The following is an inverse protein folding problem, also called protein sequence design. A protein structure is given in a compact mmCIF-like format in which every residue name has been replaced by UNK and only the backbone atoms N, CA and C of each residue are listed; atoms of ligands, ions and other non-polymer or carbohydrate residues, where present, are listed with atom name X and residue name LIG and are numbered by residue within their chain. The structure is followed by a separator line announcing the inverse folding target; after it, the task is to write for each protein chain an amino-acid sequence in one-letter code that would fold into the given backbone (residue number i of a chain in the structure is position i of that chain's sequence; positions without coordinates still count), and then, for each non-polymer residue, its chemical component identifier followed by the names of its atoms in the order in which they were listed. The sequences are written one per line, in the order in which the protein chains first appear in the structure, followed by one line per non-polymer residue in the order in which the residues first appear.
data_IF_056125101443
#
_entry.id   IF_056125101443
#
_cell.length_a   1.000
_cell.length_b   1.000
_cell.length_c   1.000
_cell.angle_alpha   90.00
_cell.angle_beta   90.00
_cell.angle_gamma   90.00
#
_symmetry.space_group_name_H-M   'P 1'
#
loop_
_entity.id
_entity.type
_entity.pdbx_description
1 polymer ?
#
# COMPACT_ATOMS: atom_id res chain seq x y z
N UNK A 1 21.37 12.53 -46.60
CA UNK A 1 21.12 11.69 -45.72
C UNK A 1 20.53 12.11 -44.44
N UNK A 2 20.50 13.33 -44.05
CA UNK A 2 20.22 13.90 -42.55
C UNK A 2 18.40 13.72 -43.01
N UNK A 3 17.72 14.55 -43.79
CA UNK A 3 16.56 14.31 -44.17
C UNK A 3 16.26 13.48 -44.58
N UNK A 4 16.48 12.39 -44.88
CA UNK A 4 15.95 10.56 -45.00
C UNK A 4 15.82 9.90 -43.73
N UNK A 5 16.88 10.47 -42.41
CA UNK A 5 16.55 9.89 -41.38
C UNK A 5 15.65 10.75 -40.86
N UNK A 6 15.53 11.70 -40.96
CA UNK A 6 14.27 12.34 -40.14
C UNK A 6 13.27 12.28 -40.32
N UNK A 7 12.82 11.92 -42.17
CA UNK A 7 11.90 11.15 -42.86
C UNK A 7 11.40 9.83 -42.11
N UNK A 8 12.47 9.34 -41.83
CA UNK A 8 12.33 7.75 -41.59
C UNK A 8 11.66 7.47 -40.13
N UNK A 9 12.37 8.54 -39.25
CA UNK A 9 12.29 8.75 -38.02
C UNK A 9 10.39 9.23 -37.85
N UNK A 10 10.14 10.27 -38.70
CA UNK A 10 8.77 10.91 -38.49
C UNK A 10 8.00 9.40 -39.30
N UNK A 11 8.21 8.54 -40.18
CA UNK A 11 7.31 8.03 -40.66
C UNK A 11 7.14 6.61 -39.90
N UNK A 12 8.14 6.25 -38.70
CA UNK A 12 8.31 5.57 -37.81
C UNK A 12 7.22 6.05 -36.81
N UNK A 13 7.23 7.26 -36.01
CA UNK A 13 6.26 7.63 -35.48
C UNK A 13 4.93 7.45 -35.96
N UNK A 14 4.79 7.93 -37.29
CA UNK A 14 3.40 7.94 -37.46
C UNK A 14 2.93 6.54 -37.76
N UNK A 15 3.77 5.56 -38.31
CA UNK A 15 3.66 4.15 -38.13
C UNK A 15 3.03 3.87 -36.60
N UNK A 16 3.65 3.63 -35.19
CA UNK A 16 3.86 3.79 -34.06
C UNK A 16 2.52 4.36 -33.80
N UNK A 17 2.32 5.75 -33.95
CA UNK A 17 1.22 6.58 -33.84
C UNK A 17 -0.02 5.51 -34.54
N UNK A 18 -0.10 5.46 -35.89
CA UNK A 18 -1.77 4.45 -36.31
C UNK A 18 -1.72 3.05 -35.93
N UNK A 19 -0.42 1.99 -34.84
CA UNK A 19 -0.83 1.28 -34.91
C UNK A 19 -1.41 1.40 -32.97
N UNK A 20 -1.18 2.86 -32.59
CA UNK A 20 -1.63 2.96 -31.13
C UNK A 20 -3.08 3.47 -31.35
N UNK A 21 -3.43 4.44 -31.99
CA UNK A 21 -4.96 4.48 -32.19
C UNK A 21 -5.61 3.42 -32.79
N UNK A 22 -5.18 2.50 -33.50
CA UNK A 22 -6.03 1.37 -34.03
C UNK A 22 -5.80 0.16 -32.66
N UNK A 23 -4.65 0.04 -32.09
CA UNK A 23 -5.09 -0.57 -30.70
C UNK A 23 -5.54 -0.11 -28.98
N UNK A 24 -5.87 1.32 -29.32
CA UNK A 24 -6.97 1.82 -28.53
C UNK A 24 -8.14 2.03 -29.06
N UNK A 25 -8.69 2.21 -30.37
CA UNK A 25 -9.95 2.20 -30.77
C UNK A 25 -11.35 1.55 -30.85
N UNK A 26 -11.06 0.35 -30.86
CA UNK A 26 -12.02 -0.86 -31.33
C UNK A 26 -11.80 -2.18 -30.65
N UNK A 27 -10.77 -2.81 -30.58
CA UNK A 27 -10.49 -4.46 -30.26
C UNK A 27 -10.39 -4.63 -29.42
N UNK A 28 -9.33 -3.48 -28.10
CA UNK A 28 -9.59 -3.80 -26.98
C UNK A 28 -9.52 -3.24 -26.26
N UNK A 29 -10.43 -2.16 -26.17
CA UNK A 29 -11.54 -1.90 -24.77
C UNK A 29 -13.38 -2.67 -25.16
N UNK A 30 -13.33 -3.62 -26.47
CA UNK A 30 -14.08 -4.32 -26.48
C UNK A 30 -14.22 -5.64 -26.44
N UNK A 31 -12.84 -5.70 -26.15
CA UNK A 31 -12.40 -7.88 -25.72
C UNK A 31 -13.37 -8.18 -24.61
N UNK A 32 -13.71 -7.17 -23.88
CA UNK A 32 -15.03 -8.02 -22.82
C UNK A 32 -16.40 -8.12 -23.46
N UNK A 33 -16.52 -7.45 -24.36
CA UNK A 33 -17.92 -7.71 -25.27
C UNK A 33 -17.81 -8.78 -26.22
N UNK A 34 -16.82 -9.66 -26.29
CA UNK A 34 -16.43 -11.15 -27.11
C UNK A 34 -16.81 -12.07 -25.74
N UNK A 35 -16.49 -11.86 -24.26
CA UNK A 35 -16.64 -12.47 -23.27
C UNK A 35 -17.64 -13.51 -23.51
N UNK A 36 -18.90 -13.05 -23.88
CA UNK A 36 -19.98 -14.12 -23.89
C UNK A 36 -20.00 -15.07 -24.85
N UNK A 37 -19.23 -15.52 -26.00
CA UNK A 37 -19.05 -16.24 -26.83
C UNK A 37 -18.14 -17.13 -26.25
N UNK A 38 -17.36 -17.38 -25.12
CA UNK A 38 -16.61 -18.27 -24.35
C UNK A 38 -16.70 -18.93 -23.10
N UNK A 39 -17.61 -18.02 -22.50
CA UNK A 39 -17.65 -18.65 -20.94
C UNK A 39 -17.54 -20.04 -20.82
N UNK A 40 -18.44 -20.50 -21.80
CA UNK A 40 -18.66 -22.31 -21.48
C UNK A 40 -17.12 -23.09 -21.94
N UNK A 41 -16.15 -22.43 -22.11
CA UNK A 41 -15.10 -22.88 -22.69
C UNK A 41 -13.49 -22.59 -21.20
N UNK A 42 -13.60 -23.20 -20.55
CA UNK A 42 -12.34 -22.63 -19.35
C UNK A 42 -11.20 -22.57 -20.00
N UNK A 43 -10.17 -23.09 -20.75
CA UNK A 43 -8.78 -22.87 -21.59
C UNK A 43 -8.95 -22.08 -22.41
N UNK A 44 -10.26 -21.43 -23.08
CA UNK A 44 -9.91 -19.98 -23.80
C UNK A 44 -10.15 -18.52 -22.68
N UNK A 45 -10.94 -19.22 -21.92
CA UNK A 45 -10.96 -17.67 -21.00
C UNK A 45 -9.69 -17.37 -20.16
N UNK A 46 -8.70 -18.53 -19.74
CA UNK A 46 -7.12 -18.58 -19.38
C UNK A 46 -6.30 -18.29 -20.76
N UNK A 47 -6.70 -18.55 -21.59
CA UNK A 47 -5.49 -18.16 -22.62
C UNK A 47 -5.64 -16.66 -23.10
N UNK A 48 -6.96 -16.29 -23.22
CA UNK A 48 -7.00 -14.91 -23.42
C UNK A 48 -7.02 -13.55 -22.58
N UNK A 49 -7.67 -14.19 -20.58
CA UNK A 49 -7.13 -13.81 -19.72
C UNK A 49 -5.43 -13.39 -19.57
N UNK A 50 -4.36 -14.78 -19.95
CA UNK A 50 -2.83 -14.50 -19.78
C UNK A 50 -2.72 -13.49 -21.38
N UNK A 51 -3.34 -13.55 -22.40
CA UNK A 51 -2.41 -12.96 -23.66
C UNK A 51 -3.34 -11.73 -22.85
N UNK A 52 -4.19 -10.89 -22.75
CA UNK A 52 -4.56 -9.72 -22.28
C UNK A 52 -3.69 -9.16 -21.26
N UNK A 53 -3.20 -9.78 -19.76
CA UNK A 53 -1.90 -9.58 -18.86
C UNK A 53 -0.58 -9.28 -19.66
N UNK A 54 -0.26 -10.40 -21.02
CA UNK A 54 0.96 -10.28 -21.43
C UNK A 54 0.90 -9.03 -22.47
N UNK A 55 -0.29 -8.76 -22.87
CA UNK A 55 -0.56 -7.43 -23.72
C UNK A 55 -0.57 -6.32 -23.02
N UNK A 56 -1.15 -6.39 -22.01
CA UNK A 56 -0.85 -5.13 -20.97
C UNK A 56 0.56 -4.34 -20.23
N UNK A 57 1.20 -5.71 -19.66
CA UNK A 57 2.71 -5.87 -19.73
C UNK A 57 3.92 -4.88 -21.29
N UNK A 58 3.18 -5.91 -22.38
CA UNK A 58 3.64 -5.16 -23.43
C UNK A 58 3.40 -3.34 -23.29
N UNK A 59 2.19 -2.97 -23.51
CA UNK A 59 1.93 -1.67 -23.51
C UNK A 59 1.75 -0.69 -22.39
N UNK A 60 1.86 -1.67 -21.32
CA UNK A 60 2.97 -0.42 -19.93
C UNK A 60 4.45 -0.43 -20.33
N UNK A 61 4.94 -1.07 -20.84
CA UNK A 61 6.45 -0.84 -21.49
C UNK A 61 6.58 0.13 -22.48
N UNK A 62 4.99 0.29 -23.36
CA UNK A 62 5.73 1.91 -24.34
C UNK A 62 5.13 2.79 -23.60
N UNK A 63 6.14 3.81 -24.15
CA UNK A 63 6.30 5.43 -23.52
C UNK A 63 4.96 6.18 -23.88
N UNK A 64 4.49 7.05 -23.33
CA UNK A 64 3.26 7.90 -23.57
C UNK A 64 3.34 9.03 -24.50
N UNK A 65 2.80 9.24 -25.37
CA UNK A 65 2.85 11.18 -26.34
C UNK A 65 3.97 11.80 -25.09
N UNK A 66 3.44 12.14 -24.81
CA UNK A 66 3.93 12.94 -23.39
C UNK A 66 5.12 12.85 -22.71
N UNK A 67 5.61 11.19 -22.55
CA UNK A 67 6.97 10.43 -21.91
C UNK A 67 7.68 10.52 -23.30
N UNK A 68 7.50 10.56 -24.39
CA UNK A 68 8.26 10.48 -25.71
C UNK A 68 8.95 11.98 -25.79
N UNK A 69 7.76 13.16 -25.95
CA UNK A 69 7.83 14.54 -25.60
C UNK A 69 9.03 14.94 -24.66
N UNK A 70 8.66 14.17 -23.46
CA UNK A 70 9.73 14.47 -22.54
C UNK A 70 11.20 14.28 -22.38
N UNK A 71 11.15 12.83 -23.18
CA UNK A 71 12.63 12.21 -23.11
C UNK A 71 13.51 12.75 -24.46
N UNK A 72 12.55 13.44 -25.34
CA UNK A 72 12.84 14.29 -26.39
C UNK A 72 13.71 15.61 -26.29
N UNK A 73 13.59 16.20 -25.13
CA UNK A 73 13.86 17.56 -24.88
C UNK A 73 14.58 17.21 -23.32
N UNK A 74 14.58 16.29 -23.12
CA UNK A 74 15.35 16.15 -21.50
C UNK A 74 14.32 17.05 -20.39
N UNK A 75 13.23 17.35 -20.74
CA UNK A 75 12.44 17.65 -19.48
C UNK A 75 11.96 15.92 -18.67
N UNK A 76 11.96 16.59 -17.21
CA UNK A 76 11.49 15.97 -16.32
C UNK A 76 9.41 16.58 -16.62
N UNK A 77 9.00 15.20 -16.69
CA UNK A 77 7.30 15.23 -16.44
C UNK A 77 7.10 15.48 -14.96
N UNK A 78 6.21 16.56 -14.52
CA UNK A 78 5.71 16.58 -13.47
C UNK A 78 4.87 15.37 -13.01
N UNK A 79 4.64 15.01 -11.77
CA UNK A 79 3.76 13.83 -11.10
C UNK A 79 2.66 14.12 -10.97
N UNK A 80 2.34 12.97 -11.33
CA UNK A 80 0.58 13.85 -11.62
C UNK A 80 -0.10 13.36 -10.03
N UNK A 81 -0.93 14.28 -9.91
CA UNK A 81 -1.14 14.00 -8.18
C UNK A 81 -2.66 13.26 -8.00
N UNK A 82 -3.07 12.81 -9.20
CA UNK A 82 -3.74 11.31 -8.49
C UNK A 82 -3.12 9.52 -8.54
N UNK A 83 -1.67 10.16 -8.57
CA UNK A 83 -0.97 8.45 -8.31
C UNK A 83 -1.35 8.12 -6.88
N UNK A 84 -1.33 6.63 -6.80
CA UNK A 84 -1.89 6.33 -5.10
C UNK A 84 -0.48 5.66 -4.44
N UNK A 85 -0.76 5.80 -3.01
CA UNK A 85 1.05 5.42 -2.61
C UNK A 85 1.41 3.99 -2.47
N UNK A 86 2.18 3.77 -2.09
CA UNK A 86 2.59 2.34 -2.09
C UNK A 86 3.72 2.16 -1.10
N UNK A 87 3.92 2.43 0.34
CA UNK A 87 5.00 2.20 1.44
C UNK A 87 6.09 2.54 0.85
N UNK A 88 6.86 3.17 1.87
CA UNK A 88 8.40 3.31 2.08
C UNK A 88 8.32 3.93 4.00
N UNK A 89 9.27 3.88 4.34
CA UNK A 89 10.28 4.78 4.98
C UNK A 89 10.51 4.63 6.60
N UNK A 90 11.94 4.87 7.54
CA UNK A 90 12.16 4.51 8.83
C UNK A 90 13.64 5.60 8.93
N UNK A 91 13.58 6.17 10.21
CA UNK A 91 14.65 5.86 11.43
C UNK A 91 14.94 5.37 12.42
N UNK A 92 15.83 4.39 12.52
CA UNK A 92 15.97 3.16 13.63
C UNK A 92 15.85 2.11 13.47
N UNK A 93 16.50 1.63 11.80
CA UNK A 93 16.04 0.02 11.32
C UNK A 93 16.57 -1.03 11.18
N UNK A 94 16.39 -2.08 11.74
CA UNK A 94 17.25 -3.38 10.81
C UNK A 94 16.29 -4.61 10.52
N UNK A 95 15.21 -3.62 9.81
CA UNK A 95 14.26 -4.13 9.01
C UNK A 95 13.26 -5.18 9.58
N UNK A 96 11.51 -5.05 9.59
CA UNK A 96 11.32 -5.62 8.21
C UNK A 96 9.70 -5.31 7.86
N UNK A 97 9.63 -4.61 6.79
CA UNK A 97 8.73 -4.89 5.94
C UNK A 97 8.97 -6.14 4.87
N UNK A 98 7.65 -7.26 4.35
CA UNK A 98 8.09 -7.67 3.33
C UNK A 98 6.81 -6.94 2.57
N UNK A 99 6.48 -6.59 1.67
CA UNK A 99 5.59 -7.15 0.47
C UNK A 99 5.77 -8.49 0.42
N UNK A 100 5.11 -9.26 -0.06
CA UNK A 100 5.86 -10.62 -1.00
C UNK A 100 6.76 -10.36 -2.23
N UNK A 101 7.60 -10.08 -1.55
CA UNK A 101 8.38 -9.79 -2.17
C UNK A 101 9.00 -7.94 -2.69
N UNK A 102 8.56 -7.13 -2.07
CA UNK A 102 9.15 -5.48 -2.15
C UNK A 102 9.44 -4.97 -0.65
N UNK A 103 10.29 -4.22 -0.99
CA UNK A 103 10.40 -3.77 0.40
C UNK A 103 11.66 -1.83 -0.12
N UNK A 104 11.19 -0.79 -0.30
CA UNK A 104 12.02 0.33 0.24
C UNK A 104 12.27 0.87 1.29
N UNK A 105 13.36 1.31 1.46
CA UNK A 105 13.49 2.00 2.85
C UNK A 105 14.15 3.01 2.92
N UNK A 106 14.10 4.25 3.58
CA UNK A 106 14.64 5.29 3.37
C UNK A 106 15.22 5.83 4.84
N UNK A 107 16.54 6.57 4.52
CA UNK A 107 17.53 6.77 6.23
C UNK A 107 18.42 8.09 5.73
N UNK A 108 18.20 8.94 6.60
CA UNK A 108 19.23 10.26 6.36
C UNK A 108 20.55 9.90 6.96
N UNK A 109 21.50 10.32 6.73
CA UNK A 109 22.78 10.14 6.63
C UNK A 109 22.91 10.67 8.48
N UNK A 110 24.31 10.25 8.90
CA UNK A 110 24.82 10.60 9.74
C UNK A 110 24.94 12.19 10.51
N UNK A 111 24.96 12.90 9.02
CA UNK A 111 25.42 14.36 9.28
C UNK A 111 24.34 15.39 8.65
N UNK A 112 23.28 14.40 8.34
CA UNK A 112 21.76 15.14 7.90
C UNK A 112 21.76 16.19 6.49
N UNK A 113 22.71 15.38 5.59
CA UNK A 113 23.11 16.37 4.34
C UNK A 113 22.55 15.23 3.27
N UNK A 114 21.97 14.10 3.45
CA UNK A 114 21.11 12.62 2.40
C UNK A 114 20.82 12.02 2.84
N UNK A 115 19.79 11.99 1.88
CA UNK A 115 18.90 10.73 2.08
C UNK A 115 19.47 9.64 1.52
N UNK A 116 19.57 7.93 1.85
CA UNK A 116 19.90 6.71 1.65
C UNK A 116 18.56 6.41 0.78
N UNK A 117 18.19 6.05 -0.31
CA UNK A 117 16.73 5.05 -0.33
C UNK A 117 17.51 3.84 -1.10
N UNK A 118 16.69 2.13 0.19
CA UNK A 118 17.69 1.07 -0.91
C UNK A 118 16.36 0.28 -0.55
N UNK A 119 16.30 -1.03 -0.81
CA UNK A 119 15.57 -1.88 -1.21
C UNK A 119 15.55 -2.63 -2.44
N UNK A 120 14.60 -3.47 -2.22
CA UNK A 120 14.32 -4.76 -3.58
C UNK A 120 13.26 -4.55 -4.18
N UNK A 121 12.43 -4.46 -5.25
CA UNK A 121 11.49 -4.29 -5.66
C UNK A 121 11.15 -5.56 -6.79
N UNK A 122 10.35 -6.90 -6.63
CA UNK A 122 10.46 -7.41 -7.36
C UNK A 122 9.20 -7.74 -8.60
N UNK A 123 8.30 -6.27 -9.02
CA UNK A 123 7.53 -5.95 -9.86
C UNK A 123 8.94 -5.22 -10.93
N UNK A 124 8.51 -6.18 -12.07
CA UNK A 124 8.86 -5.72 -13.47
C UNK A 124 8.72 -4.17 -13.85
N UNK A 125 7.51 -3.73 -13.48
CA UNK A 125 6.83 -2.73 -13.67
C UNK A 125 7.06 -1.09 -12.66
N UNK A 126 7.82 -1.80 -11.96
CA UNK A 126 8.65 -0.41 -10.86
C UNK A 126 10.24 -0.58 -10.47
N UNK A 127 10.46 -0.27 -12.36
CA UNK A 127 12.13 -0.04 -12.39
C UNK A 127 12.82 0.61 -11.73
N UNK A 128 12.27 1.96 -11.78
CA UNK A 128 12.86 2.93 -11.08
C UNK A 128 11.73 3.75 -10.23
N UNK A 129 12.98 4.53 -9.26
CA UNK A 129 12.62 5.05 -8.29
C UNK A 129 12.37 6.46 -8.71
N UNK A 130 11.87 7.54 -8.26
CA UNK A 130 11.11 9.07 -8.49
C UNK A 130 11.46 9.57 -6.94
N UNK A 131 12.54 10.03 -6.92
CA UNK A 131 12.71 10.50 -5.21
C UNK A 131 12.30 12.29 -5.48
N UNK A 132 10.95 12.85 -4.89
CA UNK A 132 10.81 14.67 -5.09
C UNK A 132 11.30 14.72 -3.71
N UNK A 133 11.69 15.88 -3.47
CA UNK A 133 11.65 17.01 -2.76
C UNK A 133 10.75 17.78 -2.45
N UNK A 134 9.88 18.37 -1.88
CA UNK A 134 9.03 19.14 -1.97
C UNK A 134 8.94 20.34 -0.38
N UNK A 135 8.29 21.50 -0.64
CA UNK A 135 8.21 22.64 0.77
C UNK A 135 6.72 21.85 1.28
N UNK A 136 6.61 22.70 1.84
CA UNK A 136 5.24 22.38 2.64
C UNK A 136 3.83 22.88 1.70
N UNK A 137 3.73 23.40 1.16
CA UNK A 137 3.40 23.76 0.25
C UNK A 137 2.81 23.04 -1.27
N UNK A 138 3.86 21.86 -1.10
CA UNK A 138 4.25 20.84 -2.28
C UNK A 138 4.68 21.56 -3.35
N UNK A 139 5.31 22.64 -3.65
CA UNK A 139 6.14 23.26 -4.33
C UNK A 139 7.47 22.22 -4.36
N UNK A 140 8.03 21.51 -5.35
CA UNK A 140 8.90 20.95 -6.18
C UNK A 140 10.18 21.74 -6.03
N UNK A 141 11.17 20.93 -4.83
CA UNK A 141 12.46 22.03 -5.11
C UNK A 141 13.40 21.28 -5.55
N UNK A 142 13.47 19.50 -5.33
CA UNK A 142 14.47 18.76 -6.24
C UNK A 142 13.84 17.69 -6.81
N UNK A 143 14.44 16.85 -7.42
CA UNK A 143 13.98 15.43 -8.00
C UNK A 143 14.91 14.65 -8.32
N UNK A 144 15.28 13.64 -8.15
CA UNK A 144 16.24 12.19 -8.23
C UNK A 144 15.51 10.91 -9.07
N UNK A 145 15.83 10.66 -10.68
CA UNK A 145 15.63 9.37 -10.33
C UNK A 145 16.63 7.86 -10.42
N UNK A 146 16.35 7.08 -9.86
CA UNK A 146 17.11 6.00 -9.32
C UNK A 146 16.75 4.82 -9.97
N UNK A 147 17.46 3.92 -10.70
CA UNK A 147 17.34 3.15 -11.59
C UNK A 147 17.71 1.76 -10.51
N UNK A 148 17.22 0.57 -10.66
CA UNK A 148 16.88 -0.54 -10.33
C UNK A 148 18.53 -1.10 -10.36
N UNK A 149 19.07 -1.82 -9.74
CA UNK A 149 20.38 -2.90 -9.73
C UNK A 149 19.53 -4.08 -10.57
N UNK A 150 20.52 -4.97 -10.78
CA UNK A 150 20.62 -6.22 -10.90
C UNK A 150 19.06 -7.19 -9.72
N UNK A 151 18.25 -7.86 -10.21
CA UNK A 151 17.37 -8.45 -9.20
C UNK A 151 16.08 -7.10 -8.27
N UNK A 152 15.97 -6.09 -8.92
CA UNK A 152 14.94 -4.96 -8.75
C UNK A 152 15.88 -4.34 -7.08
N UNK A 153 16.82 -4.34 -6.97
CA UNK A 153 17.26 -4.02 -5.78
C UNK A 153 17.76 -2.44 -5.67
N UNK A 154 17.40 -1.25 -4.95
CA UNK A 154 17.67 -0.55 -4.78
C UNK A 154 18.70 0.33 -3.85
N UNK A 155 19.58 0.96 -3.87
CA UNK A 155 20.66 1.12 -3.17
C UNK A 155 21.06 2.57 -3.80
N UNK A 156 20.60 3.83 -3.02
CA UNK A 156 21.76 5.11 -3.78
C UNK A 156 21.47 5.96 -2.27
N UNK A 157 22.20 6.81 -2.76
CA UNK A 157 22.46 8.16 -1.53
C UNK A 157 22.33 9.61 -2.78
N UNK A 158 21.32 10.49 -1.83
CA UNK A 158 20.95 11.59 -2.76
C UNK A 158 20.86 12.34 -1.79
N UNK A 159 21.84 13.46 -2.20
CA UNK A 159 21.53 15.14 -1.29
C UNK A 159 20.94 15.09 -1.16
N UNK A 160 19.99 16.19 0.00
CA UNK A 160 19.44 16.73 0.27
C UNK A 160 19.31 17.91 -0.07
N UNK A 161 18.38 18.94 -1.04
CA UNK A 161 18.60 20.12 -1.39
C UNK A 161 18.61 21.10 -0.15
N UNK A 162 19.97 22.54 -0.91
CA UNK A 162 20.25 23.21 -0.19
C UNK A 162 18.95 24.41 -0.11
N UNK A 163 18.55 24.31 1.06
CA UNK A 163 16.84 25.32 1.30
C UNK A 163 17.10 26.17 2.78
N UNK A 164 16.59 26.96 2.60
CA UNK A 164 15.91 27.93 4.08
C UNK A 164 14.65 27.08 4.35
N UNK A 165 13.74 26.39 4.44
CA UNK A 165 12.71 25.68 4.85
C UNK A 165 13.57 24.91 5.68
N UNK A 166 12.73 24.48 7.11
CA UNK A 166 13.26 24.19 8.57
C UNK A 166 12.36 22.82 8.36
N UNK A 167 11.46 22.62 7.29
CA UNK A 167 10.75 21.20 7.01
C UNK A 167 10.99 21.05 5.54
N UNK A 168 11.02 19.57 5.24
CA UNK A 168 10.62 19.24 3.41
C UNK A 168 9.25 18.29 3.56
N UNK A 169 9.07 17.53 2.16
CA UNK A 169 8.55 16.49 2.20
C UNK A 169 9.05 16.21 1.47
N UNK A 170 9.03 14.30 1.37
CA UNK A 170 10.11 13.64 0.77
C UNK A 170 8.99 12.80 0.11
N UNK A 171 8.95 12.35 -0.96
CA UNK A 171 7.68 11.63 -1.85
C UNK A 171 8.55 10.83 -2.31
N UNK A 172 8.17 9.60 -2.52
CA UNK A 172 8.82 8.09 -3.10
C UNK A 172 7.85 7.69 -3.93
N UNK A 173 8.07 7.79 -5.19
CA UNK A 173 7.49 7.19 -6.50
C UNK A 173 8.03 6.27 -7.55
N UNK A 174 7.26 4.82 -7.53
CA UNK A 174 7.96 3.90 -8.26
C UNK A 174 7.41 4.06 -9.60
N UNK A 175 8.14 3.48 -11.16
CA UNK A 175 7.75 3.27 -12.45
C UNK A 175 8.07 2.58 -12.85
N UNK A 176 8.13 2.29 -14.54
CA UNK A 176 8.43 1.64 -15.34
C UNK A 176 9.73 2.41 -16.24
N UNK A 177 9.74 3.54 -16.00
CA UNK A 177 10.57 4.48 -16.50
C UNK A 177 11.11 5.50 -15.49
N UNK A 178 12.28 6.43 -16.23
CA UNK A 178 12.34 7.60 -15.05
C UNK A 178 11.73 8.87 -15.04
N UNK A 179 10.78 8.89 -16.25
CA UNK A 179 9.53 9.87 -16.74
C UNK A 179 7.98 9.31 -17.07
N UNK A 180 7.15 10.09 -16.91
CA UNK A 180 6.05 9.59 -16.99
C UNK A 180 5.05 9.60 -15.94
N UNK A 181 3.81 8.67 -16.04
CA UNK A 181 3.09 8.70 -14.79
C UNK A 181 3.63 7.22 -13.71
N UNK A 182 3.81 7.46 -12.63
CA UNK A 182 4.30 6.82 -11.66
C UNK A 182 2.97 6.32 -10.74
N UNK A 183 3.36 5.09 -9.32
CA UNK A 183 2.74 4.70 -9.31
C UNK A 183 3.44 5.10 -7.14
N UNK A 184 3.04 6.33 -6.66
CA UNK A 184 3.63 6.77 -5.55
C UNK A 184 3.89 5.40 -4.79
N UNK A 185 5.06 5.09 -3.90
CA UNK A 185 5.30 4.30 -2.72
C UNK A 185 4.92 5.04 -1.47
N UNK A 186 5.85 6.31 -1.33
CA UNK A 186 5.23 7.13 -0.40
C UNK A 186 4.24 8.49 -0.70
N UNK A 187 3.26 8.99 -0.79
CA UNK A 187 2.63 10.02 -1.04
C UNK A 187 3.05 10.97 0.38
N UNK A 188 3.58 12.02 0.71
CA UNK A 188 3.58 13.26 1.54
C UNK A 188 3.65 12.54 2.95
N UNK A 189 4.32 11.24 3.38
CA UNK A 189 4.24 10.62 4.75
C UNK A 189 5.91 11.27 5.18
N UNK A 190 7.08 11.15 4.61
CA UNK A 190 8.39 11.38 5.22
C UNK A 190 8.28 12.98 5.46
N UNK A 191 8.72 13.22 6.35
CA UNK A 191 8.96 14.33 6.71
C UNK A 191 10.33 14.89 7.04
N UNK A 192 11.12 15.26 6.63
CA UNK A 192 12.13 15.99 7.17
C UNK A 192 12.07 17.35 7.91
N UNK A 193 12.83 17.21 8.80
CA UNK A 193 12.98 18.68 9.89
C UNK A 193 14.69 18.89 10.28
N UNK A 194 15.10 20.00 10.61
CA UNK A 194 16.30 20.25 10.81
C UNK A 194 16.39 20.13 12.38
N UNK A 195 17.24 19.24 12.69
CA UNK A 195 17.45 19.39 14.65
C UNK A 195 18.25 20.12 15.34
N UNK A 196 18.83 20.23 16.10
CA UNK A 196 18.96 21.63 16.74
C UNK A 196 20.51 22.10 16.53
N UNK A 197 21.21 20.83 16.16
CA UNK A 197 22.50 21.37 15.06
C UNK A 197 22.33 22.06 14.11
N UNK A 198 20.99 22.24 13.43
CA UNK A 198 20.67 22.02 11.55
C UNK A 198 20.78 20.76 10.60
N UNK A 199 20.93 19.76 11.57
CA UNK A 199 21.46 18.98 10.25
C UNK A 199 19.64 18.07 9.92
N UNK A 200 19.59 17.70 8.41
CA UNK A 200 18.40 17.35 8.66
C UNK A 200 18.36 15.68 9.09
N UNK A 201 17.07 15.84 9.89
CA UNK A 201 16.19 14.46 10.13
C UNK A 201 14.88 14.09 9.98
N UNK A 202 14.40 12.61 9.86
CA UNK A 202 13.31 12.49 9.74
C UNK A 202 12.45 12.49 10.96
N UNK A 203 11.14 13.05 10.28
CA UNK A 203 10.65 13.82 11.45
C UNK A 203 9.70 12.71 12.20
N UNK A 204 10.49 12.33 13.37
CA UNK A 204 9.59 10.98 14.21
C UNK A 204 8.45 11.02 14.76
N UNK A 205 7.36 10.16 14.74
CA UNK A 205 6.31 10.66 15.05
C UNK A 205 6.18 10.55 16.65
N UNK A 206 5.18 11.32 17.32
CA UNK A 206 5.18 12.01 18.57
C UNK A 206 4.51 10.82 20.00
N UNK A 207 3.99 9.83 18.90
CA UNK A 207 3.61 8.34 19.42
C UNK A 207 4.45 7.58 19.46
N UNK A 208 5.51 7.80 18.79
CA UNK A 208 6.34 5.90 18.23
C UNK A 208 6.88 5.58 19.13
N UNK A 209 7.56 6.36 19.93
CA UNK A 209 8.09 5.66 21.40
C UNK A 209 7.37 4.88 22.48
N UNK A 210 5.83 5.20 22.32
CA UNK A 210 5.04 5.01 23.19
C UNK A 210 4.19 3.35 22.43
N UNK A 211 4.17 3.70 20.98
CA UNK A 211 4.25 2.75 20.26
C UNK A 211 4.87 1.07 20.19
N UNK A 212 6.44 1.74 20.02
CA UNK A 212 7.68 0.90 20.55
C UNK A 212 7.17 -0.14 21.88
N UNK A 213 7.25 0.56 22.74
CA UNK A 213 6.99 -0.05 23.68
C UNK A 213 5.94 -0.94 23.89
N UNK A 214 4.74 -0.87 23.66
CA UNK A 214 3.63 -1.62 23.28
C UNK A 214 4.00 -2.71 22.36
N UNK A 215 4.61 -2.27 20.74
CA UNK A 215 4.99 -3.56 19.87
C UNK A 215 5.42 -4.73 20.85
N UNK A 216 6.82 -3.98 21.62
CA UNK A 216 7.82 -5.05 21.77
C UNK A 216 7.41 -5.73 23.02
N UNK A 217 6.36 -5.53 24.37
CA UNK A 217 5.79 -6.09 24.92
C UNK A 217 5.25 -7.61 24.19
N UNK A 218 5.80 -8.68 24.91
CA UNK A 218 5.49 -10.27 25.08
C UNK A 218 4.24 -10.17 24.70
N UNK A 219 4.04 -10.81 23.70
CA UNK A 219 2.50 -11.44 23.68
C UNK A 219 2.36 -12.65 23.12
N UNK A 220 1.67 -13.34 24.14
CA UNK A 220 1.08 -14.40 23.95
C UNK A 220 0.35 -15.10 22.64
N UNK A 221 1.10 -15.96 22.05
CA UNK A 221 1.12 -16.53 20.98
C UNK A 221 -0.27 -17.63 21.16
N UNK A 222 -0.43 -18.06 22.45
CA UNK A 222 -1.91 -19.05 22.68
C UNK A 222 -2.99 -18.16 22.83
N UNK A 223 -3.01 -17.03 23.26
CA UNK A 223 -3.61 -16.06 23.71
C UNK A 223 -4.77 -15.52 21.82
N UNK A 224 -3.23 -15.21 21.30
CA UNK A 224 -3.31 -14.84 19.91
C UNK A 224 -3.91 -16.03 18.62
N UNK A 225 -3.96 -17.43 19.53
CA UNK A 225 -4.83 -18.45 18.75
C UNK A 225 -6.32 -18.76 19.23
N UNK A 226 -6.13 -18.01 20.16
CA UNK A 226 -7.68 -18.83 21.22
C UNK A 226 -9.20 -18.51 20.48
N UNK A 227 -10.02 -19.10 20.22
CA UNK A 227 -11.36 -18.60 19.73
C UNK A 227 -12.05 -18.00 20.48
N UNK A 228 -12.39 -17.05 20.34
CA UNK A 228 -13.61 -16.27 21.11
C UNK A 228 -15.32 -15.97 21.03
N UNK A 229 -16.26 -15.18 21.65
CA UNK A 229 -17.33 -15.13 21.13
C UNK A 229 -17.21 -14.70 19.63
N UNK A 230 -16.80 -13.52 19.42
CA UNK A 230 -16.96 -12.79 18.04
C UNK A 230 -15.59 -13.39 17.59
N UNK A 231 -14.34 -13.38 18.07
CA UNK A 231 -13.21 -14.70 16.90
C UNK A 231 -13.48 -15.86 16.84
N UNK A 232 -14.54 -16.25 16.09
CA UNK A 232 -15.20 -17.92 15.58
C UNK A 232 -14.03 -18.34 14.59
N UNK A 233 -13.11 -18.81 15.25
CA UNK A 233 -12.04 -19.47 14.46
C UNK A 233 -12.51 -21.04 14.39
N UNK A 234 -12.78 -21.39 15.01
CA UNK A 234 -13.47 -22.84 15.60
C UNK A 234 -14.63 -22.51 14.35
N UNK A 235 -15.56 -21.91 14.26
CA UNK A 235 -16.55 -21.94 13.07
C UNK A 235 -16.15 -22.83 11.60
N UNK A 236 -16.91 -23.58 11.05
CA UNK A 236 -16.81 -24.45 9.97
C UNK A 236 -16.57 -23.90 8.40
N UNK A 237 -17.41 -22.53 8.93
CA UNK A 237 -17.29 -21.15 7.56
C UNK A 237 -15.80 -20.79 7.38
N UNK A 238 -15.67 -20.24 8.54
CA UNK A 238 -14.29 -19.51 8.53
C UNK A 238 -13.32 -20.04 8.26
N UNK A 239 -12.95 -21.50 9.02
CA UNK A 239 -11.84 -22.63 8.73
C UNK A 239 -12.10 -22.99 6.66
N UNK A 240 -13.54 -23.41 6.48
CA UNK A 240 -13.31 -23.31 4.95
C UNK A 240 -12.74 -22.43 4.10
N UNK A 241 -13.35 -21.39 4.67
CA UNK A 241 -12.77 -20.02 4.06
C UNK A 241 -11.06 -19.70 3.95
N UNK A 242 -10.99 -20.06 4.80
CA UNK A 242 -9.42 -19.59 5.25
C UNK A 242 -8.39 -20.91 4.22
N UNK A 243 -8.84 -22.25 4.76
CA UNK A 243 -8.35 -22.92 3.88
C UNK A 243 -8.07 -23.36 2.43
N UNK A 244 -9.17 -22.29 2.26
CA UNK A 244 -9.40 -22.91 0.13
C UNK A 244 -8.56 -21.37 -0.44
N UNK A 245 -8.12 -19.84 0.73
CA UNK A 245 -7.70 -18.95 0.44
C UNK A 245 -6.17 -19.00 0.19
N UNK A 246 -5.82 -19.99 1.17
CA UNK A 246 -4.21 -20.15 1.53
C UNK A 246 -3.76 -21.49 0.54
N UNK A 247 -4.32 -22.71 -0.16
CA UNK A 247 -4.23 -23.90 -0.77
C UNK A 247 -2.67 -23.66 -1.38
N UNK A 248 -2.00 -22.42 -2.00
CA UNK A 248 -1.28 -22.79 -2.40
C UNK A 248 -0.32 -21.75 -2.24
N UNK A 249 -0.20 -21.22 -0.91
CA UNK A 249 0.16 -20.63 0.12
C UNK A 249 1.76 -21.50 0.75
N UNK A 250 2.78 -21.15 0.96
CA UNK A 250 3.60 -21.75 1.49
C UNK A 250 4.28 -21.12 2.72
N UNK A 251 4.25 -20.11 3.14
CA UNK A 251 4.86 -19.40 4.21
C UNK A 251 3.32 -18.83 5.27
N UNK A 252 3.73 -18.89 6.56
CA UNK A 252 2.83 -18.16 7.03
C UNK A 252 2.44 -16.70 6.68
N UNK A 253 3.51 -15.70 6.14
CA UNK A 253 3.43 -14.69 5.40
C UNK A 253 2.68 -14.85 4.36
N UNK A 254 2.88 -15.81 3.14
CA UNK A 254 1.69 -15.29 1.95
C UNK A 254 0.65 -16.24 2.17
N UNK A 255 0.32 -16.55 3.78
CA UNK A 255 -1.49 -17.16 3.98
C UNK A 255 -1.66 -15.65 4.53
N UNK A 256 -1.17 -15.25 5.70
CA UNK A 256 -1.41 -13.75 6.35
C UNK A 256 -1.88 -12.48 4.86
N UNK A 257 -1.35 -12.45 4.14
CA UNK A 257 -1.29 -11.53 2.58
C UNK A 257 -2.65 -12.24 2.08
N UNK A 258 -3.15 -13.74 1.69
CA UNK A 258 -3.60 -13.82 0.75
C UNK A 258 -5.24 -13.78 1.79
N UNK A 259 -5.35 -13.98 2.86
CA UNK A 259 -6.06 -13.49 4.07
C UNK A 259 -6.68 -12.62 3.84
N UNK A 260 -5.72 -11.00 4.13
CA UNK A 260 -5.75 -9.91 3.87
C UNK A 260 -6.80 -9.12 2.63
N UNK A 261 -5.95 -9.87 1.67
CA UNK A 261 -6.76 -9.34 0.13
C UNK A 261 -8.11 -9.87 -0.04
N UNK A 262 -8.56 -10.95 0.54
CA UNK A 262 -9.75 -11.27 0.59
C UNK A 262 -10.51 -10.65 1.31
N UNK A 263 -10.30 -10.02 2.66
CA UNK A 263 -11.04 -9.36 3.59
C UNK A 263 -11.29 -7.78 3.19
N UNK A 264 -9.91 -7.57 2.61
CA UNK A 264 -10.25 -6.00 1.80
C UNK A 264 -11.16 -6.06 0.53
N UNK A 265 -11.32 -7.13 0.00
CA UNK A 265 -11.58 -7.16 -1.34
C UNK A 265 -13.55 -7.38 -1.20
N UNK A 266 -13.30 -8.20 0.17
CA UNK A 266 -15.12 -9.44 0.37
C UNK A 266 -16.15 -7.78 1.44
N UNK A 267 -15.08 -7.40 2.26
CA UNK A 267 -16.25 -6.50 3.17
C UNK A 267 -16.02 -5.33 3.23
N UNK A 268 -17.15 -4.37 2.96
CA UNK A 268 -17.01 -2.99 3.00
C UNK A 268 -17.09 -2.31 4.35
N UNK A 269 -16.28 -1.00 4.21
CA UNK A 269 -16.66 -0.28 5.45
C UNK A 269 -17.68 0.37 5.68
N UNK A 270 -18.71 0.32 6.62
CA UNK A 270 -20.09 0.68 6.92
C UNK A 270 -19.83 2.00 7.26
N UNK A 271 -20.07 3.40 6.60
CA UNK A 271 -19.69 4.48 7.20
C UNK A 271 -21.58 4.81 7.43
N UNK A 272 -22.26 4.25 7.26
CA UNK A 272 -23.62 4.52 7.43
C UNK A 272 -23.81 4.20 8.50
N UNK A 273 -24.07 3.16 9.28
CA UNK A 273 -24.04 2.19 10.90
C UNK A 273 -23.23 3.72 11.77
N UNK A 274 -21.78 3.75 11.52
CA UNK A 274 -21.14 4.52 11.94
C UNK A 274 -21.75 6.23 12.44
N UNK A 275 -22.52 6.87 11.35
CA UNK A 275 -22.99 7.96 11.24
C UNK A 275 -24.34 7.85 11.92
N UNK A 276 -25.17 6.93 12.19
CA UNK A 276 -25.82 6.93 13.06
C UNK A 276 -26.29 6.53 14.66
N UNK A 277 -25.19 5.77 14.73
CA UNK A 277 -24.51 4.97 16.29
C UNK A 277 -25.19 3.62 16.30
N UNK A 278 -25.46 3.17 15.14
CA UNK A 278 -25.99 1.60 14.90
C UNK A 278 -24.93 0.65 15.04
N UNK A 279 -25.76 -0.28 15.93
CA UNK A 279 -25.16 -1.85 16.40
C UNK A 279 -24.25 -2.35 14.73
N UNK A 280 -23.16 -2.42 14.58
CA UNK A 280 -22.66 -2.83 12.63
C UNK A 280 -21.97 -4.53 14.13
N UNK A 281 -22.27 -5.37 12.68
CA UNK A 281 -21.57 -6.46 13.08
C UNK A 281 -20.15 -6.12 13.23
N UNK A 282 -19.93 -7.21 14.45
CA UNK A 282 -18.55 -7.82 15.09
C UNK A 282 -17.82 -8.93 15.20
N UNK A 283 -18.88 -9.87 15.09
CA UNK A 283 -18.93 -11.50 14.98
C UNK A 283 -18.57 -11.69 13.90
N UNK A 284 -17.71 -12.90 13.72
CA UNK A 284 -16.79 -12.96 12.09
C UNK A 284 -17.65 -13.58 11.20
N UNK A 285 -18.43 -14.40 11.66
CA UNK A 285 -19.53 -14.77 10.96
C UNK A 285 -20.53 -13.88 10.75
N UNK A 286 -20.90 -13.18 11.44
CA UNK A 286 -21.84 -11.79 10.57
C UNK A 286 -21.59 -11.13 10.15
N UNK A 287 -20.16 -10.83 10.04
CA UNK A 287 -19.62 -9.79 9.18
C UNK A 287 -19.33 -10.71 7.74
N UNK A 288 -18.82 -12.07 7.66
CA UNK A 288 -19.02 -13.02 6.28
C UNK A 288 -20.46 -12.98 5.85
N UNK A 289 -21.46 -13.08 6.64
CA UNK A 289 -22.87 -13.11 6.10
C UNK A 289 -23.55 -11.68 5.57
N UNK A 290 -23.51 -10.78 6.52
CA UNK A 290 -23.46 -9.08 5.99
C UNK A 290 -22.45 -8.34 5.06
N UNK A 291 -21.37 -8.79 4.59
CA UNK A 291 -20.08 -8.32 4.19
C UNK A 291 -20.12 -6.84 4.21
N UNK A 292 -20.52 -6.54 5.19
CA UNK A 292 -20.47 -4.71 5.70
C UNK A 292 -20.03 -4.92 7.48
N UNK A 293 -19.10 -3.75 7.78
CA UNK A 293 -18.69 -3.89 9.21
C UNK A 293 -17.76 -2.50 9.31
N UNK A 294 -17.70 -1.63 10.93
CA UNK A 294 -16.77 -1.29 10.92
C UNK A 294 -15.29 -1.92 11.66
N UNK A 295 -14.09 -0.92 11.55
CA UNK A 295 -13.34 -1.01 11.88
C UNK A 295 -12.97 -2.18 13.07
N UNK A 296 -13.72 -3.01 13.85
CA UNK A 296 -13.42 -3.87 14.70
C UNK A 296 -14.07 -4.69 14.00
N UNK A 297 -15.04 -5.29 13.43
CA UNK A 297 -16.09 -6.53 12.57
C UNK A 297 -14.74 -6.81 10.92
N UNK A 298 -14.06 -5.87 10.58
CA UNK A 298 -12.75 -5.94 9.63
C UNK A 298 -11.38 -7.50 10.58
N UNK A 299 -11.41 -5.82 11.77
CA UNK A 299 -10.07 -6.40 12.74
C UNK A 299 -10.67 -8.16 13.25
N UNK A 300 -12.02 -8.44 13.75
CA UNK A 300 -12.49 -9.49 14.17
C UNK A 300 -12.18 -10.73 13.31
N UNK A 301 -12.72 -10.08 11.97
CA UNK A 301 -12.93 -10.96 11.08
C UNK A 301 -11.66 -11.93 10.56
N UNK A 302 -10.35 -11.12 10.69
CA UNK A 302 -9.33 -11.13 10.03
C UNK A 302 -8.23 -12.04 10.82
N UNK A 303 -8.72 -11.63 12.29
CA UNK A 303 -8.22 -12.25 13.26
C UNK A 303 -8.76 -13.84 13.39
N UNK A 304 -10.28 -14.22 13.07
CA UNK A 304 -10.89 -15.57 12.94
C UNK A 304 -10.39 -16.46 11.77
N UNK A 305 -10.25 -16.08 10.57
CA UNK A 305 -9.59 -16.56 9.42
C UNK A 305 -8.06 -16.84 9.83
N UNK A 306 -7.27 -16.19 10.25
CA UNK A 306 -5.86 -16.19 10.43
C UNK A 306 -6.08 -17.62 12.04
N UNK A 307 -6.84 -17.34 12.96
CA UNK A 307 -6.52 -18.61 13.69
C UNK A 307 -7.08 -19.80 13.83
N UNK A 308 -8.14 -19.64 12.83
CA UNK A 308 -8.71 -20.76 12.08
C UNK A 308 -7.95 -21.84 11.30
N UNK A 309 -6.36 -21.38 10.62
CA UNK A 309 -5.24 -22.43 10.05
C UNK A 309 -3.98 -22.11 11.02
N UNK A 310 -4.54 -21.99 12.43
CA UNK A 310 -3.72 -21.92 13.21
C UNK A 310 -2.39 -20.85 13.33
N UNK A 311 -2.69 -19.42 12.63
CA UNK A 311 -1.96 -18.33 12.25
C UNK A 311 -2.17 -17.67 13.73
N UNK A 312 -1.41 -17.43 14.52
CA UNK A 312 -1.67 -16.43 15.96
C UNK A 312 -2.07 -14.92 15.33
N UNK A 313 -3.04 -14.31 15.79
CA UNK A 313 -3.27 -13.05 15.48
C UNK A 313 -3.90 -12.52 16.37
N UNK A 314 -3.20 -10.82 17.17
CA UNK A 314 -4.05 -10.43 17.69
C UNK A 314 -5.26 -9.60 17.31
N UNK A 315 -6.35 -9.30 17.90
CA UNK A 315 -6.94 -7.51 17.93
C UNK A 315 -6.29 -6.85 18.41
N UNK A 316 -6.28 -5.57 17.50
CA UNK A 316 -5.52 -4.56 18.54
C UNK A 316 -6.40 -3.45 19.17
N UNK A 317 -6.65 -2.42 19.34
CA UNK A 317 -7.32 -1.00 19.41
C UNK A 317 -6.10 -0.04 20.40
N UNK A 318 -6.90 1.16 19.59
CA UNK A 318 -5.99 1.93 19.69
C UNK A 318 -6.84 3.39 18.94
N UNK A 319 -5.92 4.51 18.91
CA UNK A 319 -6.45 5.88 17.97
C UNK A 319 -5.72 5.59 17.36
N UNK A 320 -6.62 6.80 15.92
CA UNK A 320 -6.31 6.86 14.73
C UNK A 320 -6.61 7.92 14.36
N UNK A 321 -5.87 8.78 13.86
CA UNK A 321 -5.81 9.99 12.91
C UNK A 321 -7.07 10.29 11.80
N UNK A 322 -7.71 10.73 11.47
CA UNK A 322 -8.32 10.60 10.48
C UNK A 322 -9.75 9.96 10.09
N UNK A 323 -9.72 9.27 11.84
CA UNK A 323 -11.29 9.12 12.43
C UNK A 323 -11.97 9.96 12.97
N UNK A 324 -13.08 10.51 12.70
CA UNK A 324 -13.71 11.95 13.26
C UNK A 324 -12.92 12.95 13.12
N UNK A 325 -13.19 13.90 13.88
CA UNK A 325 -12.47 15.32 13.16
C UNK A 325 -10.72 15.56 13.46
N UNK A 326 -10.15 14.55 14.38
CA UNK A 326 -8.53 14.70 14.58
C UNK A 326 -7.81 14.23 13.21
N UNK A 327 -7.23 15.15 13.05
CA UNK A 327 -6.65 14.99 11.48
C UNK A 327 -5.04 15.17 11.86
N UNK A 328 -4.39 15.37 12.88
CA UNK A 328 -2.96 15.87 13.30
C UNK A 328 -3.21 15.09 14.57
N UNK A 329 -1.67 14.99 15.04
CA UNK A 329 -1.55 14.55 16.31
C UNK A 329 -0.78 16.16 16.99
N UNK A 330 -2.04 16.07 18.39
CA UNK A 330 -1.48 17.25 19.52
C UNK A 330 -1.38 16.78 20.94
N UNK A 331 -1.46 18.00 21.95
CA UNK A 331 -1.17 17.53 23.29
C UNK A 331 -2.41 16.12 23.55
N UNK A 332 -3.81 16.75 23.43
CA UNK A 332 -5.07 16.11 23.87
C UNK A 332 -4.96 14.79 23.43
N UNK A 333 -4.66 14.39 22.01
CA UNK A 333 -4.88 12.81 21.13
C UNK A 333 -3.67 12.09 21.51
N UNK A 334 -2.51 12.87 21.85
CA UNK A 334 -1.49 12.07 22.47
C UNK A 334 -1.38 11.47 23.47
N UNK A 335 -2.17 12.20 24.80
CA UNK A 335 -2.13 11.77 25.94
C UNK A 335 -3.75 11.52 26.19
N UNK A 336 -4.57 10.77 25.12
CA UNK A 336 -5.83 10.14 25.55
C UNK A 336 -5.30 8.72 25.01
N UNK A 337 -6.61 7.90 26.00
CA UNK A 337 -6.46 6.65 25.84
C UNK A 337 -7.93 6.19 25.46
N UNK A 338 -8.09 7.25 24.93
CA UNK A 338 -9.06 6.78 23.85
C UNK A 338 -9.07 5.94 22.59
N UNK A 339 -10.30 5.10 22.55
CA UNK A 339 -9.96 3.85 21.56
C UNK A 339 -11.18 4.57 20.64
N UNK A 340 -10.52 4.92 19.41
CA UNK A 340 -11.51 5.15 17.65
C UNK A 340 -11.29 3.93 16.82
N UNK A 341 -10.37 3.20 16.96
CA UNK A 341 -9.79 2.09 15.77
C UNK A 341 -9.21 0.95 16.30
N UNK A 342 -9.75 -0.07 15.52
CA UNK A 342 -8.77 -1.24 15.84
C UNK A 342 -8.54 -2.08 14.56
N UNK A 343 -7.50 -3.10 14.45
CA UNK A 343 -6.65 -3.11 13.37
C UNK A 343 -6.09 -4.99 14.01
N UNK A 344 -5.12 -5.26 13.68
CA UNK A 344 -4.38 -6.25 13.73
C UNK A 344 -2.97 -6.54 14.04
N UNK A 345 -2.22 -7.43 14.72
CA UNK A 345 -0.90 -7.66 14.39
C UNK A 345 -0.87 -9.62 14.55
N UNK A 346 -0.50 -9.92 13.29
CA UNK A 346 -0.63 -11.30 13.00
C UNK A 346 1.05 -12.09 13.28
N UNK A 347 1.21 -12.84 13.73
CA UNK A 347 2.86 -13.81 14.17
C UNK A 347 2.86 -14.93 12.45
N UNK A 348 3.40 -13.99 11.72
CA UNK A 348 3.77 -14.59 10.50
C UNK A 348 5.14 -14.92 10.34
N UNK A 349 5.84 -16.03 10.04
CA UNK A 349 7.27 -16.39 9.93
C UNK A 349 8.24 -15.59 10.80
N UNK A 350 8.30 -16.29 12.04
CA UNK A 350 9.04 -15.94 13.09
C UNK A 350 8.51 -13.99 13.97
N UNK A 351 7.78 -13.28 13.21
CA UNK A 351 7.64 -12.19 14.01
C UNK A 351 6.10 -11.73 13.68
N UNK A 352 6.02 -10.38 14.62
CA UNK A 352 4.48 -9.78 13.92
C UNK A 352 4.46 -8.99 13.40
N UNK A 353 3.43 -8.87 12.04
CA UNK A 353 3.33 -8.15 11.46
C UNK A 353 2.35 -6.99 11.51
N UNK A 354 1.92 -5.68 11.21
CA UNK A 354 0.91 -4.86 11.70
C UNK A 354 -0.25 -5.06 10.16
N UNK A 355 -1.14 -5.27 10.80
CA UNK A 355 -1.82 -5.45 9.26
C UNK A 355 -3.35 -4.63 9.82
N UNK A 356 -3.78 -3.43 8.71
CA UNK A 356 -5.00 -2.90 9.14
C UNK A 356 -5.76 -3.02 7.41
N UNK A 357 -6.80 -3.94 7.65
CA UNK A 357 -7.85 -4.32 6.48
C UNK A 357 -8.57 -3.21 6.44
N UNK A 358 -8.91 -2.37 7.19
CA UNK A 358 -9.99 -1.20 7.47
C UNK A 358 -9.70 -0.43 6.60
N UNK A 359 -8.21 0.05 6.47
CA UNK A 359 -7.73 1.32 5.92
C UNK A 359 -7.15 0.67 4.57
N UNK A 360 -6.74 -0.75 4.59
CA UNK A 360 -6.61 -1.53 3.52
C UNK A 360 -7.77 -1.81 2.14
N UNK A 361 -8.94 -1.37 2.75
CA UNK A 361 -9.76 -2.02 2.77
C UNK A 361 -10.49 -1.12 0.74
N UNK A 362 -10.94 -1.94 -0.31
CA UNK A 362 -10.93 -1.64 -1.32
C UNK A 362 -12.73 -1.18 -1.42
N UNK A 363 -13.23 -1.49 -0.40
CA UNK A 363 -14.83 -1.19 -0.40
C UNK A 363 -15.64 -0.33 0.52
N UNK A 364 -16.61 0.49 0.25
CA UNK A 364 -17.33 1.45 1.34
C UNK A 364 -18.62 1.33 0.74
N UNK A 365 -19.27 1.87 2.24
CA UNK A 365 -20.62 1.87 1.82
C UNK A 365 -21.44 3.65 2.68
N UNK A 366 -21.81 3.96 1.90
CA UNK A 366 -22.16 5.58 2.62
C UNK A 366 -23.32 5.91 1.45
N UNK A 367 -24.24 6.61 2.15
CA UNK A 367 -25.60 6.97 2.22
C UNK A 367 -26.30 5.48 1.16
N UNK A 368 -26.11 4.55 1.71
CA UNK A 368 -26.67 3.45 0.82
C UNK A 368 -25.96 2.83 -0.41
N UNK A 369 -25.05 3.74 -0.67
CA UNK A 369 -24.56 3.18 -1.90
C UNK A 369 -23.63 2.63 -1.64
N UNK A 370 -22.51 1.33 -2.57
CA UNK A 370 -21.91 0.60 -2.52
C UNK A 370 -20.48 1.24 -3.52
N UNK A 371 -19.79 1.73 -3.05
CA UNK A 371 -18.30 1.92 -3.92
C UNK A 371 -16.95 1.35 -3.83
N UNK A 372 -16.45 1.25 -4.69
CA UNK A 372 -14.96 0.25 -5.00
C UNK A 372 -14.22 0.94 -5.38
N UNK A 373 -13.13 0.97 -5.09
CA UNK A 373 -11.71 1.46 -5.34
C UNK A 373 -11.39 0.38 -6.21
N UNK A 374 -10.37 0.68 -7.41
CA UNK A 374 -9.95 -0.20 -8.34
C UNK A 374 -9.08 -1.06 -8.04
N UNK A 375 -8.45 -1.22 -7.01
CA UNK A 375 -7.55 -2.51 -6.48
C UNK A 375 -7.63 -2.31 -4.62
N UNK A 376 -7.27 -3.05 -4.22
CA UNK A 376 -6.55 -3.72 -2.52
C UNK A 376 -5.85 -3.04 -2.64
N UNK A 377 -5.61 -1.57 -1.28
CA UNK A 377 -4.36 -1.41 -0.70
C UNK A 377 -3.71 -2.31 -0.37
N UNK A 378 -2.42 -2.19 0.15
CA UNK A 378 -1.16 -2.41 0.86
C UNK A 378 -1.29 -1.70 1.65
N UNK A 379 -1.09 -0.62 1.84
CA UNK A 379 -0.16 0.50 2.90
C UNK A 379 -0.29 0.19 4.49
N UNK A 380 -1.28 -0.49 4.70
CA UNK A 380 -1.28 -0.90 5.98
C UNK A 380 -1.26 -2.77 6.42
N UNK A 381 -0.78 -3.05 5.05
CA UNK A 381 -0.21 -4.43 5.11
C UNK A 381 1.20 -4.53 5.86
N UNK A 382 1.31 -5.30 6.73
CA UNK A 382 3.16 -5.46 7.23
C UNK A 382 3.58 -3.88 7.55
N UNK A 383 3.03 -2.76 7.83
CA UNK A 383 3.83 -1.30 7.97
C UNK A 383 4.77 -1.70 8.89
N UNK A 384 5.35 -0.59 8.40
CA UNK A 384 6.89 -0.03 9.50
C UNK A 384 5.82 0.41 10.97
N UNK A 385 6.78 0.18 11.59
CA UNK A 385 6.29 1.31 13.20
C UNK A 385 6.52 2.29 12.86
N UNK A 386 7.26 3.08 12.54
CA UNK A 386 7.40 4.42 12.65
C UNK A 386 6.60 5.03 11.63
N UNK A 387 6.11 4.85 10.67
CA UNK A 387 5.18 4.75 9.61
C UNK A 387 3.38 4.74 10.06
N UNK A 388 3.67 3.71 10.49
CA UNK A 388 2.38 3.20 11.31
C UNK A 388 1.95 4.64 12.14
N UNK A 389 2.95 5.16 13.03
CA UNK A 389 3.04 5.84 14.13
C UNK A 389 2.45 7.17 13.87
N UNK A 390 2.54 7.22 12.20
CA UNK A 390 2.70 8.90 11.59
C UNK A 390 0.75 9.46 11.85
N UNK A 391 -0.09 7.81 12.08
CA UNK A 391 -1.19 7.82 11.52
C UNK A 391 -2.09 7.41 13.21
N UNK A 392 -1.38 6.01 13.48
CA UNK A 392 -1.97 5.28 14.67
C UNK A 392 -1.06 5.09 15.85
N UNK A 393 -2.05 4.84 16.91
CA UNK A 393 -1.49 4.72 18.95
C UNK A 393 -1.65 3.41 19.04
N UNK A 394 -1.08 2.64 19.40
CA UNK A 394 -1.09 1.63 19.95
C UNK A 394 -1.62 1.44 21.63
N UNK A 395 -2.98 0.92 22.08
CA UNK A 395 -3.34 1.34 23.62
C UNK A 395 -3.93 -0.14 24.12
N UNK A 396 -3.95 -1.15 23.42
CA UNK A 396 -4.73 -1.81 24.04
C UNK A 396 -4.28 -3.24 22.96
N UNK A 397 -4.09 -4.71 23.69
CA UNK A 397 -3.87 -6.14 23.18
C UNK A 397 -5.45 -6.31 23.60
N UNK A 398 -6.68 -6.50 22.49
CA UNK A 398 -7.70 -6.96 22.93
C UNK A 398 -7.69 -8.34 23.83
N UNK A 399 -8.14 -8.63 24.88
CA UNK A 399 -7.69 -10.63 25.90
C UNK A 399 -9.24 -11.06 25.83
N UNK A 400 -10.48 -9.99 25.61
CA UNK A 400 -11.78 -10.24 25.67
C UNK A 400 -12.48 -10.12 24.30
N UNK A 401 -12.28 -10.04 23.19
CA UNK A 401 -13.36 -9.60 22.64
C UNK A 401 -13.37 -10.69 21.63
#
# INVERSE_FOLDING_TARGET
MKHIRNFLITALILFIGILFVNAKTDFFYNIASYIPAFENHRIAAEMIKDASQSLSELTASLPSPSEIIAAIKGEELPIDPEDTAHNAYIADSPMLTFYPHENISVMTDETGTSVSVFGIVSDPMKRHLIINFSDESNEQLDQTSVSSLSGGTFNETIAIPETAYSRLELTVFAGPREYGQFTSWVLNLIHLVRNENGAWTIEQSPVYEANKIMYEKDKSISNALRSTPSIQSEDSAVISIAEQLTENCTSDYDKAAALHDWVCSYVYYDEDSLSLDETTPYYATEVIENRKAVCLGFATLYAALCRSISIPCNVVSGYALGIGEDTEWNETNISSDYQNHAWNEVYADGRWVIVDTTWDSRGKIKNGEYTDSESVSHLYFDSNLQYFSQTHKILEYATRR
#
